data_IF_600072708291
#
_entry.id   IF_600072708291
#
_cell.length_a   1.000
_cell.length_b   1.000
_cell.length_c   1.000
_cell.angle_alpha   90.00
_cell.angle_beta   90.00
_cell.angle_gamma   90.00
#
_symmetry.space_group_name_H-M   'P 1'
#
loop_
_entity.id
_entity.type
_entity.pdbx_description
1 polymer ?
#
# COMPACT_ATOMS: atom_id res chain seq x y z
N UNK A 1 36.53 9.32 -63.81
CA UNK A 1 34.55 9.09 -63.99
C UNK A 1 34.49 10.94 -64.19
N UNK A 2 33.67 11.12 -66.05
CA UNK A 2 33.03 11.62 -66.62
C UNK A 2 31.80 11.92 -65.49
N UNK A 3 31.78 13.26 -65.11
CA UNK A 3 30.67 13.83 -64.75
C UNK A 3 30.05 15.03 -65.75
N UNK A 4 28.85 14.49 -65.92
CA UNK A 4 28.32 15.66 -67.26
C UNK A 4 27.35 16.82 -66.29
N UNK A 5 27.77 17.71 -67.19
CA UNK A 5 27.04 19.02 -66.38
C UNK A 5 25.46 18.93 -65.24
N UNK A 6 24.70 18.13 -66.61
CA UNK A 6 23.59 17.28 -65.68
C UNK A 6 23.39 16.81 -64.84
N UNK A 7 24.49 16.24 -63.97
CA UNK A 7 25.27 15.03 -63.23
C UNK A 7 25.69 15.89 -62.00
N UNK A 8 26.83 16.81 -62.27
CA UNK A 8 26.89 17.69 -61.18
C UNK A 8 25.84 18.81 -60.61
N UNK A 9 25.08 19.11 -61.34
CA UNK A 9 23.88 20.03 -60.74
C UNK A 9 22.95 19.26 -60.00
N UNK A 10 22.41 18.12 -59.85
CA UNK A 10 21.72 17.14 -59.48
C UNK A 10 22.41 16.59 -57.78
N UNK A 11 23.99 16.59 -57.85
CA UNK A 11 24.79 16.49 -56.88
C UNK A 11 24.78 17.32 -56.06
N UNK A 12 24.93 18.74 -56.36
CA UNK A 12 25.06 20.15 -55.76
C UNK A 12 23.49 20.52 -54.98
N UNK A 13 22.59 20.26 -56.09
CA UNK A 13 21.14 19.85 -55.13
C UNK A 13 20.26 18.88 -54.18
N UNK A 14 20.96 18.16 -54.04
CA UNK A 14 21.06 17.07 -53.44
C UNK A 14 22.11 17.01 -52.20
N UNK A 15 22.95 17.71 -52.36
CA UNK A 15 24.38 18.02 -51.54
C UNK A 15 23.41 19.23 -50.39
N UNK A 16 23.18 19.98 -51.15
CA UNK A 16 22.64 21.28 -50.79
C UNK A 16 20.79 21.31 -50.14
N UNK A 17 20.15 20.01 -50.32
CA UNK A 17 19.46 20.00 -49.88
C UNK A 17 19.65 18.97 -48.10
N UNK A 18 20.30 18.34 -48.51
CA UNK A 18 20.78 17.28 -47.79
C UNK A 18 21.32 18.05 -46.21
N UNK A 19 22.17 18.76 -46.24
CA UNK A 19 22.87 19.77 -45.36
C UNK A 19 21.50 20.83 -44.73
N UNK A 20 21.02 21.46 -46.14
CA UNK A 20 20.08 21.74 -45.17
C UNK A 20 18.71 21.59 -44.05
N UNK A 21 18.29 20.13 -44.81
CA UNK A 21 17.60 18.83 -43.78
C UNK A 21 18.52 19.10 -42.26
N UNK A 22 19.54 18.83 -42.32
CA UNK A 22 20.51 18.31 -41.36
C UNK A 22 20.36 19.52 -40.07
N UNK A 23 20.61 20.86 -40.89
CA UNK A 23 20.91 21.98 -40.27
C UNK A 23 19.41 22.23 -39.82
N UNK A 24 18.23 22.53 -40.32
CA UNK A 24 17.22 22.79 -40.00
C UNK A 24 16.78 20.92 -38.67
N UNK A 25 17.68 20.60 -38.13
CA UNK A 25 17.53 19.49 -37.31
C UNK A 25 16.50 17.98 -37.58
N UNK A 26 16.27 17.87 -39.19
CA UNK A 26 16.01 16.49 -39.58
C UNK A 26 17.19 15.35 -39.83
N UNK A 27 18.34 15.86 -39.30
CA UNK A 27 19.27 14.96 -38.65
C UNK A 27 19.12 14.06 -37.65
N UNK A 28 19.22 12.99 -37.28
CA UNK A 28 18.90 12.14 -36.12
C UNK A 28 20.05 12.79 -34.91
N UNK A 29 19.60 13.13 -33.92
CA UNK A 29 20.47 13.40 -32.51
C UNK A 29 21.31 12.50 -32.41
N UNK A 30 22.04 12.66 -31.90
CA UNK A 30 23.52 11.57 -31.47
C UNK A 30 22.69 11.05 -30.35
N UNK A 31 22.35 9.43 -29.85
CA UNK A 31 21.86 9.08 -28.86
C UNK A 31 23.02 9.11 -28.41
N UNK A 32 22.56 9.73 -27.09
CA UNK A 32 23.63 9.53 -25.99
C UNK A 32 23.22 8.19 -25.15
N UNK A 33 24.40 7.38 -25.05
CA UNK A 33 23.62 6.02 -24.30
C UNK A 33 24.17 6.31 -23.00
N UNK A 34 23.45 7.45 -21.87
CA UNK A 34 23.54 7.48 -21.11
C UNK A 34 22.70 6.39 -20.16
N UNK A 35 22.87 6.12 -19.26
CA UNK A 35 21.76 5.75 -18.09
C UNK A 35 21.14 6.80 -17.66
N UNK A 36 19.50 6.59 -17.06
CA UNK A 36 18.45 7.45 -16.66
C UNK A 36 19.20 7.98 -15.24
N UNK A 37 18.79 9.09 -14.37
CA UNK A 37 19.09 9.67 -13.40
C UNK A 37 18.36 8.36 -12.71
N UNK A 38 18.88 8.57 -11.42
CA UNK A 38 18.72 7.91 -10.63
C UNK A 38 17.58 8.44 -9.65
N UNK A 39 16.50 7.33 -9.59
CA UNK A 39 15.22 7.68 -9.69
C UNK A 39 14.77 8.61 -7.93
N UNK A 40 15.21 7.89 -6.82
CA UNK A 40 15.50 8.39 -5.75
C UNK A 40 16.04 9.22 -5.01
N UNK A 41 17.17 9.90 -6.04
CA UNK A 41 17.96 11.19 -5.20
C UNK A 41 17.12 12.12 -4.62
N UNK A 42 16.13 12.77 -4.68
CA UNK A 42 15.43 13.40 -3.91
C UNK A 42 13.95 12.93 -3.16
N UNK A 43 13.92 11.35 -3.39
CA UNK A 43 13.11 10.94 -2.56
C UNK A 43 12.75 10.71 -1.10
N UNK A 44 11.65 11.07 -0.20
CA UNK A 44 11.94 10.92 1.00
C UNK A 44 12.24 9.27 1.71
N UNK A 45 13.20 9.34 2.39
CA UNK A 45 13.52 6.94 2.72
C UNK A 45 13.14 7.44 3.79
N UNK A 46 12.52 6.19 4.29
CA UNK A 46 11.36 6.05 5.35
C UNK A 46 11.68 4.18 5.77
N UNK A 47 12.18 4.03 7.16
CA UNK A 47 12.52 2.83 7.44
C UNK A 47 11.15 2.21 7.91
N UNK A 48 11.27 0.86 7.76
CA UNK A 48 10.15 -0.17 7.83
C UNK A 48 10.39 -1.44 7.98
N UNK A 49 9.71 -2.27 8.34
CA UNK A 49 9.57 -4.20 8.53
C UNK A 49 8.68 -4.68 7.39
N UNK A 50 8.65 -5.86 7.30
CA UNK A 50 8.14 -6.64 6.17
C UNK A 50 6.87 -6.91 7.05
N UNK A 51 5.21 -6.56 6.09
CA UNK A 51 4.24 -6.77 6.88
C UNK A 51 4.15 -8.46 6.68
N UNK A 52 4.84 -9.43 6.09
CA UNK A 52 4.35 -10.88 5.59
C UNK A 52 4.50 -11.39 6.69
N UNK A 53 5.76 -12.29 6.96
CA UNK A 53 6.15 -13.07 7.86
C UNK A 53 7.19 -13.08 8.85
N UNK A 54 7.09 -13.73 10.04
CA UNK A 54 7.83 -13.96 11.05
C UNK A 54 9.73 -13.35 11.03
N UNK A 55 10.23 -13.19 10.00
CA UNK A 55 11.64 -13.10 10.05
C UNK A 55 11.81 -11.57 10.05
N UNK A 56 11.07 -10.71 9.96
CA UNK A 56 11.20 -9.32 10.06
C UNK A 56 12.33 -8.52 9.31
N UNK A 57 11.73 -8.67 7.56
CA UNK A 57 13.01 -8.51 7.26
C UNK A 57 12.84 -6.90 7.05
N UNK A 58 14.02 -6.01 7.49
CA UNK A 58 14.12 -4.05 7.35
C UNK A 58 13.62 -3.41 6.15
N UNK A 59 13.27 -2.49 5.67
CA UNK A 59 12.91 -2.21 4.09
C UNK A 59 13.60 -1.02 4.85
N UNK A 60 13.49 0.27 3.64
CA UNK A 60 13.70 1.30 3.01
C UNK A 60 12.56 1.25 2.07
N UNK A 61 11.74 2.20 1.85
CA UNK A 61 10.85 2.71 1.57
C UNK A 61 10.83 4.29 0.79
N UNK A 62 10.73 4.71 -0.50
CA UNK A 62 10.82 5.99 -0.75
C UNK A 62 9.36 6.19 -1.42
N UNK A 63 8.88 7.82 -0.77
CA UNK A 63 7.50 8.14 -1.03
C UNK A 63 8.34 9.94 -1.50
N UNK A 64 7.28 9.87 -2.79
CA UNK A 64 7.54 11.22 -3.26
C UNK A 64 7.28 12.35 -2.46
N UNK A 65 7.97 13.44 -2.65
CA UNK A 65 7.67 14.34 -1.52
C UNK A 65 8.39 14.53 -0.60
N UNK A 66 9.00 15.37 0.14
CA UNK A 66 10.13 15.37 1.20
C UNK A 66 9.68 15.87 2.90
N UNK A 67 8.07 15.43 2.51
CA UNK A 67 7.43 15.53 4.14
C UNK A 67 6.99 17.48 4.01
N UNK A 68 6.96 17.91 3.69
CA UNK A 68 6.35 19.35 3.57
C UNK A 68 4.69 19.39 3.69
N UNK A 69 3.92 20.14 4.18
CA UNK A 69 3.14 20.19 4.91
C UNK A 69 2.12 20.19 3.18
N UNK A 70 2.34 20.64 2.23
CA UNK A 70 1.71 20.83 0.94
C UNK A 70 2.16 19.75 0.00
N UNK A 71 2.99 18.98 0.43
CA UNK A 71 3.25 17.48 -0.27
C UNK A 71 2.60 16.55 0.29
N UNK A 72 1.73 15.65 -0.42
CA UNK A 72 1.08 14.49 0.10
C UNK A 72 2.22 13.00 -0.70
N UNK A 73 2.40 12.68 0.61
CA UNK A 73 3.56 11.56 0.38
C UNK A 73 3.10 9.90 -0.35
N UNK A 74 3.89 9.51 -1.37
CA UNK A 74 3.19 8.76 -2.07
C UNK A 74 4.34 7.99 -2.55
N UNK A 75 4.59 6.91 -1.86
CA UNK A 75 5.23 5.62 -1.52
C UNK A 75 5.37 5.28 -3.07
N UNK A 76 6.42 5.31 -4.00
CA UNK A 76 6.60 4.11 -5.29
C UNK A 76 7.86 3.49 -5.30
N UNK A 77 8.67 3.36 -4.56
CA UNK A 77 9.72 2.12 -4.51
C UNK A 77 9.90 2.01 -2.92
N UNK A 78 10.02 0.67 -2.86
CA UNK A 78 10.32 -0.44 -1.55
C UNK A 78 11.40 -1.31 -1.95
N UNK A 79 12.71 -1.07 -1.23
CA UNK A 79 13.82 -2.44 -1.58
C UNK A 79 14.10 -2.34 0.60
N UNK A 80 15.14 -3.72 0.34
CA UNK A 80 15.62 -4.09 1.97
C UNK A 80 16.65 -3.22 2.34
N UNK A 81 16.42 -3.20 3.56
CA UNK A 81 17.40 -2.13 4.79
C UNK A 81 19.06 -2.98 4.44
N UNK A 82 20.15 -2.54 3.75
CA UNK A 82 21.37 -2.98 4.09
C UNK A 82 21.70 -3.65 5.33
N UNK A 83 21.59 -2.01 6.82
CA UNK A 83 22.25 -2.70 8.03
C UNK A 83 21.39 -3.68 8.62
N UNK A 84 19.81 -3.83 8.75
CA UNK A 84 19.64 -4.80 9.15
C UNK A 84 19.89 -6.24 9.26
N UNK A 85 20.34 -6.82 10.24
CA UNK A 85 21.27 -7.22 10.65
C UNK A 85 20.51 -9.06 9.83
N UNK A 86 19.27 -9.19 10.28
CA UNK A 86 18.83 -10.44 9.80
C UNK A 86 18.61 -10.57 7.99
N UNK A 87 18.27 -9.28 7.05
CA UNK A 87 17.95 -9.73 6.15
C UNK A 87 19.56 -9.25 5.05
N UNK A 88 20.04 -8.01 5.97
CA UNK A 88 21.14 -7.31 4.93
C UNK A 88 20.75 -6.73 3.65
N UNK A 89 20.09 -6.34 3.63
CA UNK A 89 19.01 -5.74 2.24
C UNK A 89 18.50 -6.79 1.43
N UNK A 90 18.48 -8.17 1.75
CA UNK A 90 17.64 -9.24 1.04
C UNK A 90 15.89 -8.77 1.05
N UNK A 91 14.92 -9.55 -0.23
CA UNK A 91 13.81 -9.26 -0.12
C UNK A 91 13.88 -10.81 -1.06
N UNK A 92 12.79 -11.26 -0.76
CA UNK A 92 11.82 -12.53 -1.08
C UNK A 92 10.66 -11.95 -1.91
N UNK A 93 10.26 -12.62 -2.72
CA UNK A 93 9.28 -12.09 -3.96
C UNK A 93 7.99 -11.40 -2.96
N UNK A 94 7.50 -11.97 -1.55
CA UNK A 94 6.46 -11.13 -1.03
C UNK A 94 6.88 -9.92 -0.72
N UNK A 95 8.45 -9.51 -0.32
CA UNK A 95 8.84 -8.33 0.52
C UNK A 95 9.48 -7.47 -0.63
N UNK A 96 9.77 -7.74 -1.78
CA UNK A 96 10.21 -7.24 -2.90
C UNK A 96 9.02 -6.64 -3.72
N UNK A 97 7.98 -7.20 -3.71
CA UNK A 97 6.21 -6.97 -4.12
C UNK A 97 5.67 -6.29 -3.30
N UNK A 98 6.11 -5.51 -2.01
CA UNK A 98 5.03 -4.80 -1.55
C UNK A 98 4.75 -3.22 -1.86
N UNK A 99 4.95 -3.12 -2.79
CA UNK A 99 4.73 -1.48 -3.87
C UNK A 99 3.32 -2.09 -4.44
N UNK A 100 2.99 -3.47 -5.25
CA UNK A 100 1.95 -4.09 -5.72
C UNK A 100 0.81 -4.23 -4.57
N UNK A 101 1.22 -4.37 -3.25
CA UNK A 101 0.16 -4.32 -2.42
C UNK A 101 -0.11 -3.43 -1.82
N UNK A 102 0.96 -2.64 -1.62
CA UNK A 102 0.42 -0.63 -1.48
C UNK A 102 -0.65 -0.16 -2.02
N UNK A 103 -0.20 -0.24 -3.59
CA UNK A 103 -0.89 0.09 -4.36
C UNK A 103 -1.91 -0.26 -5.40
N UNK A 104 -2.20 -1.82 -4.42
CA UNK A 104 -3.19 -2.32 -5.17
C UNK A 104 -4.61 -1.71 -5.39
N UNK A 105 -5.54 -2.38 -6.65
CA UNK A 105 -6.55 -1.52 -7.10
C UNK A 105 -7.82 -2.04 -6.05
N UNK A 106 -7.43 -3.16 -5.41
CA UNK A 106 -8.38 -3.60 -4.11
C UNK A 106 -8.21 -2.99 -3.23
N UNK A 107 -7.28 -2.22 -3.05
CA UNK A 107 -7.08 -1.08 -1.93
C UNK A 107 -8.81 -0.35 -1.50
N UNK A 108 -9.52 -0.77 -0.08
CA UNK A 108 -10.70 -0.42 0.36
C UNK A 108 -10.32 1.44 0.54
N UNK A 109 -11.39 2.15 -0.49
CA UNK A 109 -11.07 3.58 -0.05
C UNK A 109 -12.11 4.28 0.86
N UNK A 110 -13.18 3.24 1.19
CA UNK A 110 -14.47 3.91 2.14
C UNK A 110 -14.98 3.16 2.90
N UNK A 111 -15.62 3.38 4.27
CA UNK A 111 -16.98 2.50 5.04
C UNK A 111 -17.51 1.85 3.67
N UNK A 112 -17.80 0.72 3.74
CA UNK A 112 -19.00 -0.08 2.90
C UNK A 112 -20.10 -0.83 4.02
N UNK A 113 -21.45 -0.79 3.51
CA UNK A 113 -22.44 -1.66 4.08
C UNK A 113 -23.08 -2.45 3.08
N UNK A 114 -23.50 -3.50 3.65
CA UNK A 114 -24.48 -4.41 2.59
C UNK A 114 -26.05 -4.74 3.66
N UNK A 115 -26.83 -4.40 2.93
CA UNK A 115 -28.28 -5.11 3.55
C UNK A 115 -28.39 -6.56 3.56
N UNK A 116 -29.37 -6.62 4.97
CA UNK A 116 -29.69 -8.19 4.80
C UNK A 116 -30.26 -8.48 3.43
N UNK A 117 -30.40 -9.57 2.96
CA UNK A 117 -30.59 -10.06 1.45
C UNK A 117 -30.42 -9.12 0.35
N UNK A 118 -29.54 -8.37 0.17
CA UNK A 118 -28.84 -7.60 -0.77
C UNK A 118 -27.58 -8.30 -1.19
N UNK A 119 -27.47 -8.19 -2.74
CA UNK A 119 -26.07 -8.60 -3.51
C UNK A 119 -24.88 -7.69 -3.42
N UNK A 120 -24.76 -6.44 -3.42
CA UNK A 120 -24.08 -5.40 -3.76
C UNK A 120 -24.13 -4.31 -2.05
N UNK A 121 -22.86 -3.57 -2.42
CA UNK A 121 -22.34 -2.68 -1.39
C UNK A 121 -22.46 -1.08 -1.47
N UNK A 122 -22.93 -0.87 -0.66
CA UNK A 122 -23.47 0.54 -0.59
C UNK A 122 -22.44 1.52 0.08
N UNK A 123 -21.87 2.71 -0.54
CA UNK A 123 -20.69 3.33 0.66
C UNK A 123 -21.41 4.00 1.30
N UNK A 124 -21.12 4.06 2.69
CA UNK A 124 -21.45 5.11 4.12
C UNK A 124 -20.56 5.97 4.28
N UNK A 125 -20.63 6.69 5.10
CA UNK A 125 -20.08 7.73 6.01
C UNK A 125 -19.32 6.92 7.27
N UNK A 126 -18.27 7.14 8.13
CA UNK A 126 -17.74 6.94 9.17
C UNK A 126 -18.64 7.20 10.55
N UNK A 127 -19.45 7.97 10.46
CA UNK A 127 -20.27 8.13 11.49
C UNK A 127 -21.74 7.35 11.52
N UNK A 128 -21.78 6.89 10.81
CA UNK A 128 -23.12 5.94 9.60
C UNK A 128 -22.59 4.42 10.27
N UNK A 129 -21.28 4.55 10.02
CA UNK A 129 -20.66 3.16 9.90
C UNK A 129 -20.76 2.80 11.79
N UNK A 130 -20.05 3.91 12.33
CA UNK A 130 -19.38 3.74 13.84
C UNK A 130 -20.80 3.57 14.80
N UNK A 131 -21.91 4.40 14.43
CA UNK A 131 -23.37 4.57 15.15
C UNK A 131 -24.06 3.39 14.77
N UNK A 132 -23.81 2.66 13.53
CA UNK A 132 -24.98 1.22 13.31
C UNK A 132 -24.64 0.65 13.96
N UNK A 133 -23.01 -0.24 14.00
CA UNK A 133 -22.29 -0.84 14.49
C UNK A 133 -22.70 -0.74 16.43
N UNK A 134 -22.04 0.42 16.87
CA UNK A 134 -22.81 0.65 18.07
C UNK A 134 -24.11 0.42 18.48
N UNK A 135 -25.17 0.42 17.75
CA UNK A 135 -26.33 0.05 18.13
C UNK A 135 -26.51 -1.19 18.29
N UNK A 136 -26.15 -1.63 17.14
CA UNK A 136 -26.11 -3.37 17.32
C UNK A 136 -25.54 -4.08 18.21
N UNK A 137 -24.21 -3.82 18.12
CA UNK A 137 -23.67 -4.30 19.59
C UNK A 137 -23.94 -3.94 20.75
N UNK A 138 -24.52 -2.85 20.92
CA UNK A 138 -25.27 -2.00 22.03
C UNK A 138 -26.55 -3.59 22.92
N UNK A 139 -27.89 -3.12 21.46
CA UNK A 139 -28.76 -4.34 21.68
C UNK A 139 -28.56 -5.74 21.86
N UNK A 140 -27.42 -6.66 21.39
CA UNK A 140 -27.01 -7.98 21.43
C UNK A 140 -26.28 -8.22 23.01
N UNK A 141 -25.31 -7.08 23.19
CA UNK A 141 -24.65 -7.16 24.98
C UNK A 141 -25.95 -7.25 25.82
N UNK A 142 -26.75 -6.04 25.71
CA UNK A 142 -28.12 -5.88 26.64
C UNK A 142 -29.07 -7.10 26.98
N UNK A 143 -29.20 -7.56 25.44
CA UNK A 143 -29.80 -9.06 25.41
C UNK A 143 -29.01 -10.14 26.34
N UNK A 144 -28.01 -10.73 25.85
CA UNK A 144 -27.06 -11.54 25.98
C UNK A 144 -25.92 -11.52 27.04
N UNK A 145 -25.89 -10.67 27.86
CA UNK A 145 -24.70 -10.64 28.63
C UNK A 145 -24.91 -11.23 29.85
N UNK A 146 -23.61 -11.84 30.36
CA UNK A 146 -23.88 -13.28 31.84
C UNK A 146 -23.28 -12.25 32.58
N UNK A 147 -24.03 -11.73 33.56
CA UNK A 147 -23.22 -11.35 35.07
C UNK A 147 -22.97 -11.74 36.10
N UNK A 148 -23.73 -13.19 36.08
CA UNK A 148 -23.40 -14.38 37.18
C UNK A 148 -23.53 -15.70 36.10
N UNK A 149 -23.01 -16.98 36.32
CA UNK A 149 -23.39 -17.95 36.10
C UNK A 149 -24.48 -18.96 37.30
N UNK A 150 -24.48 -19.90 36.60
CA UNK A 150 -25.82 -20.86 36.96
C UNK A 150 -25.15 -21.03 38.47
N UNK A 151 -24.00 -21.24 39.32
CA UNK A 151 -23.88 -21.16 40.43
C UNK A 151 -23.62 -19.66 41.01
N UNK A 152 -23.98 -18.63 40.88
CA UNK A 152 -24.15 -17.66 41.61
C UNK A 152 -22.93 -16.65 41.46
N UNK A 153 -21.52 -16.89 40.66
CA UNK A 153 -20.55 -16.46 40.94
C UNK A 153 -20.78 -15.46 39.51
N UNK A 154 -19.64 -13.99 40.29
CA UNK A 154 -19.86 -13.25 38.90
C UNK A 154 -18.61 -13.48 37.91
N UNK A 155 -19.34 -13.20 36.93
CA UNK A 155 -18.78 -13.49 35.44
C UNK A 155 -18.77 -12.73 34.16
N UNK A 156 -19.51 -11.57 34.48
CA UNK A 156 -19.30 -10.47 33.13
C UNK A 156 -18.69 -10.85 32.13
N UNK A 157 -19.19 -11.39 31.27
CA UNK A 157 -19.29 -12.38 30.21
C UNK A 157 -20.18 -11.96 29.32
N UNK A 158 -19.73 -11.70 28.18
CA UNK A 158 -20.47 -11.88 26.51
C UNK A 158 -20.16 -12.95 25.10
N UNK A 159 -20.92 -13.40 24.94
CA UNK A 159 -20.78 -15.06 24.41
C UNK A 159 -21.67 -14.89 23.28
N UNK A 160 -22.41 -14.00 22.98
CA UNK A 160 -23.16 -14.23 21.35
C UNK A 160 -22.57 -12.86 20.50
N UNK A 161 -21.66 -12.57 20.66
CA UNK A 161 -20.45 -11.68 19.70
C UNK A 161 -19.37 -12.17 19.85
N UNK A 162 -18.62 -12.36 19.09
CA UNK A 162 -17.03 -12.92 18.91
C UNK A 162 -16.46 -12.16 17.76
N UNK A 163 -15.25 -12.20 17.99
CA UNK A 163 -14.24 -11.40 17.51
C UNK A 163 -12.51 -12.25 16.65
N UNK A 164 -12.16 -11.63 15.90
CA UNK A 164 -11.45 -12.41 15.12
C UNK A 164 -9.71 -11.56 15.10
N UNK A 165 -8.93 -11.90 15.66
CA UNK A 165 -7.83 -10.35 15.99
C UNK A 165 -6.59 -10.34 14.61
N UNK A 166 -6.12 -9.27 14.35
CA UNK A 166 -5.22 -9.43 13.35
C UNK A 166 -3.63 -9.28 13.79
N UNK A 167 -2.94 -10.88 13.71
CA UNK A 167 -1.89 -11.05 14.07
C UNK A 167 -0.73 -10.14 13.08
N UNK A 168 -1.39 -9.34 11.95
CA UNK A 168 -0.75 -8.50 11.00
C UNK A 168 -0.72 -7.33 11.15
N UNK A 169 -1.54 -6.71 12.20
CA UNK A 169 -1.41 -5.60 12.59
C UNK A 169 -0.07 -5.29 13.92
N UNK A 170 -0.11 -3.90 14.10
CA UNK A 170 1.14 -3.55 15.42
C UNK A 170 0.49 -4.16 16.60
N UNK A 171 1.33 -4.09 17.35
CA UNK A 171 1.17 -4.72 18.67
C UNK A 171 0.54 -3.55 19.90
N UNK A 172 0.50 -1.75 19.26
CA UNK A 172 -0.31 -1.00 19.96
C UNK A 172 -1.87 -1.43 19.79
N UNK A 173 -1.80 -1.82 18.38
CA UNK A 173 -3.26 -1.95 17.90
C UNK A 173 -4.06 -3.52 18.67
N UNK A 174 -2.80 -4.12 19.02
CA UNK A 174 -3.15 -5.75 19.49
C UNK A 174 -3.73 -5.41 20.93
N UNK A 175 -3.24 -3.84 21.53
CA UNK A 175 -3.66 -4.14 23.36
C UNK A 175 -4.61 -3.02 23.14
N UNK A 176 -4.96 -2.23 21.78
CA UNK A 176 -6.23 -1.55 22.24
C UNK A 176 -7.59 -2.73 21.72
N UNK A 177 -7.15 -3.50 20.97
CA UNK A 177 -8.28 -4.45 20.58
C UNK A 177 -8.60 -5.50 21.75
N UNK A 178 -7.37 -6.04 22.71
CA UNK A 178 -7.48 -6.85 23.57
C UNK A 178 -8.36 -5.66 24.80
N UNK A 179 -7.97 -4.26 25.14
CA UNK A 179 -8.90 -3.61 25.70
C UNK A 179 -10.14 -3.37 25.61
N UNK A 180 -9.92 -3.14 24.07
CA UNK A 180 -11.58 -3.05 23.49
C UNK A 180 -12.57 -4.48 23.72
N UNK A 181 -12.12 -5.45 23.27
CA UNK A 181 -12.82 -6.57 23.92
C UNK A 181 -13.75 -7.40 25.25
N UNK A 182 -12.07 -7.01 26.00
CA UNK A 182 -11.79 -6.87 27.37
C UNK A 182 -13.04 -6.35 28.46
N UNK A 183 -13.03 -5.32 27.73
CA UNK A 183 -14.05 -3.98 28.76
C UNK A 183 -15.41 -4.91 28.59
N UNK A 184 -15.93 -5.05 27.56
CA UNK A 184 -17.15 -5.82 26.71
C UNK A 184 -17.45 -6.68 27.51
N UNK A 185 -16.81 -7.45 28.01
CA UNK A 185 -16.99 -9.26 28.30
C UNK A 185 -16.86 -10.20 27.15
N UNK A 186 -16.36 -9.68 26.32
CA UNK A 186 -16.41 -11.25 25.24
C UNK A 186 -14.79 -11.95 25.48
N UNK A 187 -15.74 -13.24 25.42
CA UNK A 187 -14.49 -14.32 25.16
C UNK A 187 -14.50 -15.01 24.14
N UNK A 188 -15.08 -15.12 23.46
CA UNK A 188 -14.72 -15.56 21.81
C UNK A 188 -13.79 -14.81 21.36
N UNK A 189 -12.98 -14.53 21.90
CA UNK A 189 -11.74 -13.86 20.81
C UNK A 189 -10.63 -14.64 20.14
N UNK A 190 -10.15 -14.39 19.28
CA UNK A 190 -8.98 -15.34 18.75
C UNK A 190 -8.13 -14.57 17.45
N UNK A 191 -6.67 -15.33 17.31
CA UNK A 191 -6.34 -14.85 16.05
C UNK A 191 -5.49 -15.79 15.45
N UNK A 192 -5.03 -15.63 14.39
CA UNK A 192 -4.10 -16.92 13.46
C UNK A 192 -3.01 -17.90 14.67
N UNK A 193 -2.95 -17.41 15.96
CA UNK A 193 -2.27 -18.45 17.05
C UNK A 193 -2.83 -19.61 16.85
N UNK A 194 -4.56 -19.72 17.17
CA UNK A 194 -5.51 -20.47 17.08
C UNK A 194 -6.04 -21.42 15.52
N UNK A 195 -6.22 -19.77 14.93
CA UNK A 195 -7.11 -20.27 13.49
C UNK A 195 -6.05 -20.86 12.67
#
# INVERSE_FOLDING_TARGET
MDVSRRKFFKICAGGMAGTTAAALGFAPKMALAQARNYKLLRAKEIRNTCTYCSVGCGLLMYSLGDGAKNAKEAIYHIEGDPDHPVSRGALCPKGAGLLDYVHSDNRLRYPQYRAPGSDTWQRISWDDAFTRIAKLMKADRDANFIEKNEQGVTVNRWLSTGMLCASAASNETGMLTQKFVRSLGMLAVDNQARV
#
